data_IF_753992943975
#
_entry.id   IF_753992943975
#
_cell.length_a   1.000
_cell.length_b   1.000
_cell.length_c   1.000
_cell.angle_alpha   90.00
_cell.angle_beta   90.00
_cell.angle_gamma   90.00
#
_symmetry.space_group_name_H-M   'P 1'
#
loop_
_entity.id
_entity.type
_entity.pdbx_description
1 polymer ?
#
# COMPACT_ATOMS: atom_id res chain seq x y z
N UNK A 1 10.41 -9.71 10.40
CA UNK A 1 9.78 -9.38 9.45
C UNK A 1 9.84 -8.41 8.13
N UNK A 2 8.70 -8.73 7.10
CA UNK A 2 9.01 -8.47 6.29
C UNK A 2 8.01 -7.20 5.41
N UNK A 3 8.18 -6.46 4.70
CA UNK A 3 7.45 -5.29 4.13
C UNK A 3 7.23 -5.74 3.27
N UNK A 4 5.69 -5.41 3.56
CA UNK A 4 4.83 -5.77 2.11
C UNK A 4 3.32 -4.41 2.03
N UNK A 5 3.99 -4.30 0.52
CA UNK A 5 3.26 -3.25 -0.33
C UNK A 5 2.13 -3.71 -0.80
N UNK A 6 0.77 -3.40 -0.45
CA UNK A 6 -0.56 -3.40 -0.95
C UNK A 6 -0.74 -1.74 -1.78
N UNK A 7 -0.59 -2.33 -3.03
CA UNK A 7 -1.08 -1.40 -4.07
C UNK A 7 -2.76 -1.33 -3.88
N UNK A 8 -3.40 -0.31 -4.07
CA UNK A 8 -4.76 -0.26 -4.33
C UNK A 8 -5.60 -0.53 -2.70
N UNK A 9 -4.63 -0.28 -1.85
CA UNK A 9 -5.45 -0.24 -0.32
C UNK A 9 -6.65 0.54 -0.15
N UNK A 10 -7.61 0.16 -1.10
CA UNK A 10 -8.66 0.91 -1.07
C UNK A 10 -10.13 0.50 0.10
N UNK A 11 -10.31 -1.14 -0.42
CA UNK A 11 -11.44 -1.76 -0.28
C UNK A 11 -11.41 -2.45 1.19
N UNK A 12 -12.53 -2.75 1.58
CA UNK A 12 -12.74 -3.76 2.40
C UNK A 12 -11.22 -4.86 2.58
N UNK A 13 -11.90 -5.81 1.05
CA UNK A 13 -10.59 -6.66 1.01
C UNK A 13 -8.94 -6.36 1.44
N UNK A 14 -9.01 -5.23 1.37
CA UNK A 14 -7.14 -4.90 1.32
C UNK A 14 -6.70 -4.00 3.38
N UNK A 15 -7.82 -4.31 3.81
CA UNK A 15 -8.09 -3.89 5.49
C UNK A 15 -7.78 -5.13 5.71
N UNK A 16 -8.92 -5.88 5.74
CA UNK A 16 -8.64 -7.41 6.11
C UNK A 16 -7.16 -8.38 5.54
N UNK A 17 -6.85 -7.88 4.43
CA UNK A 17 -5.74 -8.62 4.13
C UNK A 17 -4.63 -7.75 5.26
N UNK A 18 -4.42 -6.62 5.44
CA UNK A 18 -3.34 -5.76 5.89
C UNK A 18 -3.34 -6.26 7.48
N UNK A 19 -5.03 -6.60 7.84
CA UNK A 19 -5.24 -6.99 9.33
C UNK A 19 -4.12 -8.01 9.51
N UNK A 20 -4.70 -9.05 8.70
CA UNK A 20 -4.33 -10.21 8.85
C UNK A 20 -2.43 -10.23 8.73
N UNK A 21 -1.98 -9.69 7.97
CA UNK A 21 -0.47 -9.82 7.53
C UNK A 21 0.49 -9.00 8.83
N UNK A 22 -0.43 -7.76 9.53
CA UNK A 22 -0.37 -7.33 10.42
C UNK A 22 -0.05 -7.94 12.02
N UNK A 23 -0.94 -9.06 11.82
CA UNK A 23 -0.78 -10.30 13.26
C UNK A 23 0.13 -10.95 13.08
N UNK A 24 0.85 -11.09 11.65
CA UNK A 24 1.68 -12.15 11.51
C UNK A 24 2.95 -11.20 11.77
N UNK A 25 3.33 -9.89 12.51
CA UNK A 25 4.05 -9.63 12.54
C UNK A 25 5.00 -9.02 11.25
N UNK A 26 4.56 -8.63 10.25
CA UNK A 26 4.85 -8.22 9.18
C UNK A 26 4.38 -6.21 9.09
N UNK A 27 5.33 -6.04 7.93
CA UNK A 27 5.13 -4.49 8.19
C UNK A 27 4.10 -4.57 6.71
N UNK A 28 2.87 -3.57 6.89
CA UNK A 28 2.49 -3.27 5.47
C UNK A 28 2.14 -1.85 5.52
N UNK A 29 2.39 -1.68 4.17
CA UNK A 29 2.50 -0.72 3.27
C UNK A 29 1.14 -0.42 2.30
N UNK A 30 0.57 0.68 2.23
CA UNK A 30 -0.59 0.96 1.45
C UNK A 30 -0.64 2.22 0.49
N UNK A 31 -1.02 2.08 -0.77
CA UNK A 31 -0.91 2.58 -1.51
C UNK A 31 -2.24 2.81 -2.37
N UNK A 32 -2.56 4.51 -1.64
CA UNK A 32 -4.32 4.73 -1.72
C UNK A 32 -4.12 5.82 -2.90
N UNK A 33 -4.98 6.04 -3.53
CA UNK A 33 -5.58 6.72 -4.66
C UNK A 33 -6.05 8.37 -3.88
N UNK A 34 -6.69 8.28 -2.70
CA UNK A 34 -7.13 9.05 -1.95
C UNK A 34 -7.01 9.09 -0.36
N UNK A 35 -6.94 10.06 0.34
CA UNK A 35 -6.78 10.44 1.63
C UNK A 35 -8.16 10.06 2.41
N UNK A 36 -9.25 10.21 1.63
CA UNK A 36 -10.31 9.90 2.59
C UNK A 36 -10.97 8.50 2.22
N UNK A 37 -10.26 7.14 1.63
CA UNK A 37 -10.65 6.01 1.81
C UNK A 37 -10.50 5.40 2.91
N UNK A 38 -11.24 4.19 2.68
CA UNK A 38 -11.46 3.64 4.39
C UNK A 38 -9.68 2.90 4.22
N UNK A 39 -9.31 2.80 3.35
CA UNK A 39 -8.03 1.86 3.60
C UNK A 39 -6.69 3.00 3.97
N UNK A 40 -6.96 4.15 3.61
CA UNK A 40 -5.82 4.92 4.05
C UNK A 40 -6.12 5.50 5.76
N UNK A 41 -7.60 5.22 6.00
CA UNK A 41 -7.92 5.45 7.59
C UNK A 41 -7.80 4.69 8.23
N UNK A 42 -7.37 3.42 7.94
CA UNK A 42 -7.05 2.54 8.59
C UNK A 42 -5.65 1.88 9.68
N UNK A 43 -5.92 1.78 11.07
CA UNK A 43 -5.14 1.76 11.52
C UNK A 43 -3.73 0.22 11.15
N UNK A 44 -4.38 -0.59 10.40
CA UNK A 44 -3.60 -1.84 10.35
C UNK A 44 -2.64 -1.57 8.87
N UNK A 45 -2.29 -0.49 8.63
CA UNK A 45 -1.48 -0.08 7.13
C UNK A 45 -0.49 0.65 8.73
N UNK A 46 1.09 -0.03 8.19
CA UNK A 46 2.08 0.85 9.08
C UNK A 46 2.36 1.68 8.39
N UNK A 47 2.41 2.09 6.83
CA UNK A 47 2.66 3.27 6.28
C UNK A 47 1.82 3.70 5.04
N UNK A 48 1.18 5.03 4.51
CA UNK A 48 0.27 5.17 4.07
C UNK A 48 0.55 6.31 3.05
N UNK A 49 0.65 5.94 1.72
CA UNK A 49 0.31 6.89 0.84
C UNK A 49 -0.16 7.01 -0.20
N UNK A 50 -0.66 8.25 -0.61
CA UNK A 50 -1.46 8.58 -1.86
C UNK A 50 -0.73 8.61 -2.68
N UNK A 51 -0.66 7.54 -3.65
CA UNK A 51 -0.22 7.37 -4.99
C UNK A 51 -1.22 7.92 -6.34
N UNK A 52 -0.87 8.07 -7.46
CA UNK A 52 -1.49 8.17 -8.85
C UNK A 52 -2.21 6.77 -8.75
N UNK A 53 -3.52 7.25 -9.78
CA UNK A 53 -4.27 6.43 -10.15
C UNK A 53 -3.37 5.07 -11.19
N UNK A 54 -3.81 4.07 -10.76
CA UNK A 54 -3.18 2.86 -11.51
C UNK A 54 -3.48 2.84 -12.73
N UNK A 55 -4.95 3.25 -12.86
CA UNK A 55 -5.57 2.93 -13.72
C UNK A 55 -5.36 3.90 -15.09
N UNK A 56 -5.56 5.21 -14.47
CA UNK A 56 -5.66 6.77 -15.54
C UNK A 56 -4.38 7.32 -15.14
N UNK A 57 -3.23 6.79 -14.57
CA UNK A 57 -2.03 7.57 -14.13
C UNK A 57 -1.11 6.55 -14.46
N UNK A 58 -1.29 5.74 -15.39
CA UNK A 58 -0.61 4.63 -14.94
C UNK A 58 1.06 5.22 -15.08
N UNK A 59 1.93 5.89 -16.11
CA UNK A 59 3.23 5.92 -16.27
C UNK A 59 3.55 6.80 -14.83
N UNK A 60 2.79 7.32 -14.01
CA UNK A 60 3.14 8.15 -12.53
C UNK A 60 3.21 7.38 -11.50
N UNK A 61 2.12 6.54 -11.75
CA UNK A 61 1.89 5.43 -10.75
C UNK A 61 3.51 4.92 -11.05
N UNK A 62 3.67 3.93 -11.79
CA UNK A 62 4.95 3.41 -12.23
C UNK A 62 6.43 4.02 -11.63
N UNK A 63 6.25 5.77 -11.87
CA UNK A 63 7.39 6.15 -11.37
C UNK A 63 7.46 5.94 -9.59
N UNK A 64 5.97 6.52 -9.50
CA UNK A 64 5.75 6.25 -7.71
C UNK A 64 6.24 5.13 -6.77
N UNK A 65 6.10 4.41 -7.76
CA UNK A 65 6.01 2.93 -7.24
C UNK A 65 7.52 2.59 -6.99
N UNK A 66 8.08 2.73 -8.93
CA UNK A 66 9.83 2.39 -8.14
C UNK A 66 10.50 3.68 -7.36
N UNK A 67 10.01 4.66 -7.74
CA UNK A 67 10.51 5.17 -6.49
C UNK A 67 10.62 4.96 -5.48
N UNK A 68 9.55 4.38 -4.66
CA UNK A 68 9.34 3.85 -3.42
C UNK A 68 10.00 2.64 -3.01
N UNK A 69 10.47 1.58 -4.07
CA UNK A 69 10.84 0.26 -4.08
C UNK A 69 12.34 1.05 -3.99
N UNK A 70 13.25 1.77 -4.79
CA UNK A 70 14.12 2.10 -5.11
C UNK A 70 14.64 2.89 -3.65
N UNK A 71 13.87 3.73 -2.97
CA UNK A 71 14.13 3.94 -1.67
C UNK A 71 13.94 3.31 -0.57
N UNK A 72 13.14 2.11 -0.33
CA UNK A 72 13.03 1.16 0.55
C UNK A 72 12.70 -0.15 0.02
N UNK A 73 13.06 -0.91 0.97
CA UNK A 73 13.65 -2.68 0.80
C UNK A 73 12.02 -3.13 0.78
N UNK A 74 11.18 -3.82 -0.03
CA UNK A 74 9.81 -4.08 -0.55
C UNK A 74 10.03 -5.43 -0.46
N UNK A 75 9.68 -6.44 0.52
CA UNK A 75 9.65 -8.38 0.01
C UNK A 75 8.69 -8.65 -0.74
N UNK A 76 7.37 -8.09 -0.89
CA UNK A 76 6.86 -8.06 -1.08
C UNK A 76 5.67 -7.74 -1.88
N UNK A 77 4.81 -7.26 -3.09
CA UNK A 77 3.96 -6.62 -3.35
C UNK A 77 3.24 -7.47 -4.27
N UNK A 78 1.72 -6.74 -3.59
CA UNK A 78 0.07 -7.60 -3.71
C UNK A 78 -0.27 -6.63 -4.57
#
# INVERSE_FOLDING_TARGET
MKRILLINAEGVQAICMARSLRKQGHRVVGFCNHKITSGYATKWLSEKHVSPDITLQRNEFEKFLFAYIKANKVDAII
#
